data_IF_887832797141
#
_entry.id   IF_887832797141
#
_cell.length_a   1.000
_cell.length_b   1.000
_cell.length_c   1.000
_cell.angle_alpha   90.00
_cell.angle_beta   90.00
_cell.angle_gamma   90.00
#
_symmetry.space_group_name_H-M   'P 1'
#
loop_
_entity.id
_entity.type
_entity.pdbx_description
1 polymer ?
#
# COMPACT_ATOMS: atom_id res chain seq x y z
N UNK A 1 -15.23 13.99 6.87
CA UNK A 1 -15.51 13.11 5.93
C UNK A 1 -14.91 11.97 6.44
N UNK A 2 -13.49 12.94 6.47
CA UNK A 2 -12.24 11.36 6.62
C UNK A 2 -12.69 10.40 7.84
N UNK A 3 -13.32 11.01 9.24
CA UNK A 3 -12.69 10.14 10.39
C UNK A 3 -13.96 8.93 9.74
N UNK A 4 -15.40 9.35 9.20
CA UNK A 4 -16.66 8.19 9.05
C UNK A 4 -15.93 7.21 8.13
N UNK A 5 -15.16 7.81 7.08
CA UNK A 5 -14.85 6.67 5.83
C UNK A 5 -14.10 5.81 6.16
N UNK A 6 -13.01 5.77 7.52
CA UNK A 6 -12.12 5.77 8.45
C UNK A 6 -12.84 4.41 9.15
N UNK A 7 -13.74 4.78 9.71
CA UNK A 7 -14.59 4.25 10.28
C UNK A 7 -15.67 3.05 9.63
N UNK A 8 -15.85 2.99 8.12
CA UNK A 8 -16.30 2.39 7.82
C UNK A 8 -15.49 1.25 6.91
N UNK A 9 -14.12 1.61 6.89
CA UNK A 9 -13.03 0.41 6.59
C UNK A 9 -12.85 -0.37 7.40
N UNK A 10 -13.69 -0.66 8.35
CA UNK A 10 -13.35 -1.60 9.32
C UNK A 10 -14.41 -2.47 8.55
N UNK A 11 -15.00 -2.82 7.82
CA UNK A 11 -16.09 -3.62 7.51
C UNK A 11 -15.03 -4.47 6.56
N UNK A 12 -15.36 -6.37 6.66
CA UNK A 12 -15.01 -7.20 6.03
C UNK A 12 -15.57 -7.50 4.61
N UNK A 13 -16.98 -6.50 4.26
CA UNK A 13 -17.35 -7.28 3.03
C UNK A 13 -16.60 -6.14 1.85
N UNK A 14 -15.97 -7.28 0.88
CA UNK A 14 -15.25 -6.45 -0.39
C UNK A 14 -15.98 -5.80 -1.48
N UNK A 15 -17.24 -5.73 -1.72
CA UNK A 15 -17.90 -4.93 -2.00
C UNK A 15 -18.30 -3.11 -1.18
N UNK A 16 -18.16 -3.22 0.17
CA UNK A 16 -18.32 -2.27 0.52
C UNK A 16 -16.39 -1.42 0.63
N UNK A 17 -15.44 -2.61 0.62
CA UNK A 17 -14.16 -2.12 0.67
C UNK A 17 -13.84 -1.96 -0.55
N UNK A 18 -14.07 -2.44 -1.48
CA UNK A 18 -13.78 -1.73 -3.05
C UNK A 18 -13.98 -0.24 -2.96
N UNK A 19 -15.22 -0.12 -2.80
CA UNK A 19 -16.08 0.95 -3.16
C UNK A 19 -15.49 2.21 -2.28
N UNK A 20 -15.15 2.04 -1.03
CA UNK A 20 -14.28 3.08 0.15
C UNK A 20 -13.09 3.51 -0.63
N UNK A 21 -12.29 2.18 -0.69
CA UNK A 21 -11.00 2.39 -1.22
C UNK A 21 -10.72 2.97 -2.33
N UNK A 22 -11.94 3.05 -3.52
CA UNK A 22 -11.80 3.48 -4.21
C UNK A 22 -12.14 4.39 -4.40
N UNK A 23 -13.00 5.29 -3.94
CA UNK A 23 -12.65 6.42 -3.23
C UNK A 23 -11.70 7.22 -2.57
N UNK A 24 -11.35 6.79 -1.64
CA UNK A 24 -10.34 7.25 -0.88
C UNK A 24 -9.04 7.56 -1.57
N UNK A 25 -8.72 6.35 -2.66
CA UNK A 25 -7.48 6.94 -3.72
C UNK A 25 -8.15 7.94 -4.30
N UNK A 26 -9.28 8.32 -4.73
CA UNK A 26 -9.14 9.97 -5.57
C UNK A 26 -8.98 10.50 -4.79
N UNK A 27 -9.57 10.56 -3.31
CA UNK A 27 -9.09 11.76 -2.12
C UNK A 27 -7.67 11.91 -2.25
N UNK A 28 -7.19 10.51 -1.78
CA UNK A 28 -5.43 10.74 -1.92
C UNK A 28 -4.79 11.38 -2.87
N UNK A 29 -5.56 11.25 -3.98
CA UNK A 29 -4.69 11.44 -5.39
C UNK A 29 -4.43 13.13 -4.85
N UNK A 30 -5.74 14.01 -4.61
CA UNK A 30 -5.67 15.24 -4.56
C UNK A 30 -5.56 15.65 -2.80
N UNK A 31 -4.87 15.15 -2.10
CA UNK A 31 -4.81 15.75 -0.43
C UNK A 31 -3.73 16.54 -0.45
N UNK A 32 -4.04 17.36 -0.08
CA UNK A 32 -3.30 19.09 0.32
C UNK A 32 -2.46 19.05 1.09
N UNK A 33 -2.44 17.75 1.85
CA UNK A 33 -0.87 17.26 2.83
C UNK A 33 -0.77 15.87 2.71
N UNK A 34 0.28 15.01 2.05
CA UNK A 34 -0.20 14.02 1.96
C UNK A 34 0.67 13.46 3.47
N UNK A 35 1.20 13.83 4.20
CA UNK A 35 1.74 13.58 5.27
C UNK A 35 0.74 13.28 6.34
N UNK A 36 -0.26 14.57 6.42
CA UNK A 36 -1.17 14.51 7.06
C UNK A 36 -2.22 13.43 6.91
N UNK A 37 -2.10 13.54 5.83
CA UNK A 37 -3.35 11.91 5.51
C UNK A 37 -2.87 11.17 5.53
N UNK A 38 -1.36 10.94 5.62
CA UNK A 38 -0.50 9.30 6.26
C UNK A 38 -0.93 8.82 7.18
N UNK A 39 -0.65 9.82 8.21
CA UNK A 39 -1.30 9.49 9.21
C UNK A 39 -2.18 8.91 10.29
N UNK A 40 -3.33 9.26 9.43
CA UNK A 40 -5.08 8.83 9.80
C UNK A 40 -5.20 7.64 8.84
N UNK A 41 -4.50 7.68 7.75
CA UNK A 41 -4.80 5.98 7.20
C UNK A 41 -3.71 5.59 6.63
N UNK A 42 -2.73 5.93 6.79
CA UNK A 42 -2.13 3.99 6.80
C UNK A 42 -1.96 3.33 7.74
N UNK A 43 -2.37 3.40 9.03
CA UNK A 43 -2.87 2.63 10.12
C UNK A 43 -3.91 1.68 10.22
N UNK A 44 -4.68 2.43 9.05
CA UNK A 44 -6.42 1.72 9.10
C UNK A 44 -5.47 0.75 7.58
N UNK A 45 -4.86 1.04 6.40
CA UNK A 45 -5.24 0.76 5.33
C UNK A 45 -3.98 -0.73 5.17
N UNK A 46 -3.14 -0.16 6.20
CA UNK A 46 -1.79 -1.84 6.17
C UNK A 46 -2.75 -2.87 6.35
N UNK A 47 -2.92 -2.40 7.91
CA UNK A 47 -3.61 -4.16 8.08
C UNK A 47 -4.45 -4.81 6.86
N UNK A 48 -4.93 -4.13 6.13
CA UNK A 48 -6.11 -4.55 5.20
C UNK A 48 -6.26 -5.36 3.96
N UNK A 49 -4.32 -4.95 3.72
CA UNK A 49 -3.43 -5.90 2.62
C UNK A 49 -3.07 -7.47 3.04
N UNK A 50 -3.40 -8.23 1.83
CA UNK A 50 -3.51 -9.37 2.62
C UNK A 50 -1.58 -9.75 2.76
N UNK A 51 -1.72 -10.82 3.91
CA UNK A 51 -0.56 -10.97 4.24
C UNK A 51 0.11 -12.05 3.62
N UNK A 52 -0.39 -12.95 3.00
CA UNK A 52 0.31 -14.15 2.22
C UNK A 52 -0.46 -13.70 1.01
N UNK A 53 0.07 -13.95 -0.49
CA UNK A 53 -0.22 -14.15 -1.41
C UNK A 53 -1.36 -15.51 -2.07
N UNK A 54 -1.56 -16.25 -0.94
CA UNK A 54 -2.76 -17.30 -1.39
C UNK A 54 -4.06 -16.53 -0.26
N UNK A 55 -3.85 -15.72 0.13
CA UNK A 55 -5.10 -15.11 0.84
C UNK A 55 -6.34 -14.83 -0.31
N UNK A 56 -7.38 -15.45 -0.65
CA UNK A 56 -7.98 -14.96 -1.34
C UNK A 56 -9.14 -13.00 -1.04
N UNK A 57 -9.37 -12.70 0.05
CA UNK A 57 -9.66 -11.81 0.60
C UNK A 57 -8.33 -10.93 1.04
N UNK A 58 -8.75 -9.21 0.79
CA UNK A 58 -9.66 -8.37 0.09
C UNK A 58 -8.98 -8.68 -1.49
N UNK A 59 -9.86 -8.64 -1.93
CA UNK A 59 -10.20 -9.02 -3.76
C UNK A 59 -9.09 -8.01 -3.89
N UNK A 60 -8.37 -8.84 -5.51
CA UNK A 60 -7.56 -7.77 -5.75
C UNK A 60 -7.69 -6.45 -6.20
N UNK A 61 -8.43 -6.17 -6.69
CA UNK A 61 -8.93 -4.72 -6.77
C UNK A 61 -9.10 -3.74 -5.56
N UNK A 62 -9.35 -4.21 -4.81
CA UNK A 62 -9.18 -3.64 -3.15
C UNK A 62 -8.16 -3.28 -3.17
N UNK A 63 -6.96 -4.31 -3.23
CA UNK A 63 -5.58 -4.69 -3.07
C UNK A 63 -4.46 -3.03 -4.02
N UNK A 64 -5.45 -3.54 -5.23
CA UNK A 64 -4.64 -2.86 -6.35
C UNK A 64 -5.10 -0.97 -5.91
N UNK A 65 -6.27 -0.53 -5.08
CA UNK A 65 -6.44 0.99 -4.67
C UNK A 65 -5.68 1.20 -3.37
N UNK A 66 -5.46 0.39 -2.66
CA UNK A 66 -4.97 0.03 -1.29
C UNK A 66 -3.74 0.44 -1.93
N UNK A 67 -2.60 -0.31 -2.62
CA UNK A 67 -2.22 -0.19 -3.12
C UNK A 67 -1.67 1.27 -3.94
N UNK A 68 -2.68 2.03 -4.50
CA UNK A 68 -2.72 3.07 -5.19
C UNK A 68 -2.96 4.55 -4.28
N UNK A 69 -3.82 4.11 -3.18
CA UNK A 69 -3.31 5.06 -2.06
C UNK A 69 -2.50 5.36 -1.62
N UNK A 70 -1.87 4.63 -0.98
CA UNK A 70 -0.27 4.10 -0.60
C UNK A 70 0.75 5.14 -1.41
N UNK A 71 0.65 4.55 -2.64
CA UNK A 71 1.37 5.16 -3.81
C UNK A 71 1.14 6.39 -4.06
N UNK A 72 0.04 7.23 -3.89
CA UNK A 72 0.03 8.84 -3.84
C UNK A 72 0.37 9.81 -2.96
N UNK A 73 0.36 8.64 -1.80
CA UNK A 73 0.61 9.67 -0.25
C UNK A 73 2.08 9.24 -0.69
N UNK A 74 3.01 7.99 -1.02
CA UNK A 74 4.55 7.88 -1.12
C UNK A 74 4.93 9.24 -1.84
N UNK A 75 4.83 9.53 -3.09
CA UNK A 75 4.92 10.34 -4.30
C UNK A 75 5.26 11.15 -3.53
N UNK A 76 4.59 12.28 -2.46
CA UNK A 76 4.06 13.57 -2.26
C UNK A 76 4.62 13.93 -0.49
N UNK A 77 5.22 12.19 0.33
CA UNK A 77 5.42 12.66 1.33
C UNK A 77 6.44 11.07 1.82
N UNK A 78 7.96 12.18 2.36
CA UNK A 78 8.76 10.80 3.16
C UNK A 78 8.28 10.42 4.35
N UNK A 79 7.52 11.45 5.28
CA UNK A 79 6.01 10.60 6.26
C UNK A 79 5.59 9.38 5.69
N UNK A 80 5.05 9.43 4.47
CA UNK A 80 4.10 8.62 4.26
C UNK A 80 4.85 7.05 4.08
N UNK A 81 5.73 6.96 3.33
CA UNK A 81 6.70 6.04 3.50
C UNK A 81 7.59 5.69 4.44
N UNK A 82 7.90 6.39 5.51
CA UNK A 82 8.02 6.17 6.85
C UNK A 82 6.71 5.40 7.73
N UNK A 83 5.56 5.97 7.55
CA UNK A 83 4.35 5.09 8.01
C UNK A 83 4.19 3.60 7.88
N UNK A 84 4.47 3.79 6.77
CA UNK A 84 3.77 2.62 6.09
C UNK A 84 4.69 1.25 6.51
N UNK A 85 6.46 1.72 6.43
CA UNK A 85 7.54 0.94 6.81
C UNK A 85 6.79 0.89 8.32
N UNK A 86 6.60 1.49 9.19
CA UNK A 86 6.49 1.31 10.50
C UNK A 86 5.21 0.30 11.44
N UNK A 87 4.45 0.42 10.21
CA UNK A 87 3.18 -0.62 10.44
C UNK A 87 3.04 -1.83 9.96
N UNK A 88 4.26 -2.04 9.65
CA UNK A 88 4.92 -3.59 8.80
C UNK A 88 4.09 -3.38 7.33
N UNK A 89 4.09 -2.43 6.35
CA UNK A 89 3.61 -2.29 5.26
C UNK A 89 4.47 -3.11 3.89
N UNK A 90 5.97 -2.81 4.52
CA UNK A 90 7.11 -3.28 3.70
C UNK A 90 6.78 -5.13 3.26
N UNK A 91 6.50 -6.01 4.58
CA UNK A 91 6.37 -7.37 4.37
C UNK A 91 5.40 -7.52 3.55
N UNK A 92 4.12 -7.17 3.85
CA UNK A 92 3.01 -7.07 3.33
C UNK A 92 3.16 -6.78 1.72
N UNK A 93 3.95 -5.77 1.42
CA UNK A 93 4.24 -5.11 -0.58
C UNK A 93 4.91 -5.94 -0.77
N UNK A 94 6.21 -6.34 -0.14
CA UNK A 94 6.91 -7.44 -0.76
C UNK A 94 6.32 -8.77 -1.26
N UNK A 95 5.35 -9.72 -0.07
CA UNK A 95 4.56 -10.87 -0.59
C UNK A 95 3.76 -10.45 -1.49
N UNK A 96 2.76 -9.36 -1.81
CA UNK A 96 2.11 -9.01 -3.03
C UNK A 96 2.51 -8.76 -4.02
N UNK A 97 3.92 -8.12 -4.39
CA UNK A 97 4.63 -8.12 -5.12
C UNK A 97 5.07 -9.47 -5.82
N UNK A 98 5.59 -10.53 -5.24
CA UNK A 98 6.68 -11.98 -5.22
C UNK A 98 5.42 -12.67 -5.13
N UNK A 99 4.19 -12.78 -4.86
CA UNK A 99 3.12 -13.67 -4.63
C UNK A 99 1.96 -13.18 -6.34
N UNK A 100 2.78 -12.75 -7.38
CA UNK A 100 1.87 -12.45 -8.56
C UNK A 100 1.91 -13.82 -9.35
N UNK A 101 0.07 -14.07 -8.90
CA UNK A 101 -0.05 -15.51 -9.58
C UNK A 101 -0.67 -15.26 -11.19
N UNK A 102 -1.21 -16.44 -11.82
CA UNK A 102 -1.87 -16.47 -12.74
C UNK A 102 -2.47 -15.90 -13.55
N UNK A 103 -3.50 -15.16 -12.66
CA UNK A 103 -4.94 -14.20 -12.77
C UNK A 103 -4.34 -12.90 -13.21
N UNK A 104 -4.76 -12.22 -14.18
CA UNK A 104 -4.64 -10.82 -14.32
C UNK A 104 -4.77 -9.86 -13.16
N UNK A 105 -5.93 -10.09 -12.32
CA UNK A 105 -6.17 -8.99 -10.92
C UNK A 105 -4.91 -9.28 -9.57
N UNK A 106 -4.28 -10.85 -10.16
CA UNK A 106 -2.80 -10.98 -8.91
C UNK A 106 -1.57 -9.61 -9.70
N UNK A 107 -1.88 -10.16 -10.80
CA UNK A 107 -0.52 -9.43 -11.85
C UNK A 107 -0.67 -8.01 -11.46
N UNK A 108 -2.36 -7.26 -11.54
CA UNK A 108 -2.16 -5.95 -11.72
C UNK A 108 -1.92 -5.52 -9.99
N UNK A 109 -2.51 -6.16 -9.10
CA UNK A 109 -1.99 -6.41 -7.77
C UNK A 109 -0.32 -5.78 -7.14
N UNK A 110 0.53 -7.04 -7.82
CA UNK A 110 1.59 -7.33 -7.71
C UNK A 110 2.90 -6.30 -8.18
N UNK A 111 2.13 -5.57 -9.37
CA UNK A 111 2.47 -4.45 -9.98
C UNK A 111 2.07 -3.25 -9.50
N UNK A 112 1.02 -2.82 -8.75
CA UNK A 112 0.80 -1.71 -7.82
C UNK A 112 1.44 -2.05 -6.68
N UNK A 113 1.67 -2.50 -5.58
CA UNK A 113 2.79 -3.43 -5.16
C UNK A 113 3.99 -2.61 -5.28
N UNK A 114 4.66 -3.12 -6.58
CA UNK A 114 5.95 -3.14 -6.88
C UNK A 114 5.77 -1.47 -6.98
N UNK A 115 4.98 -0.60 -7.59
CA UNK A 115 5.60 0.67 -7.88
C UNK A 115 5.53 1.69 -6.83
N UNK A 116 4.45 1.21 -5.68
CA UNK A 116 4.68 1.65 -4.09
C UNK A 116 6.21 1.55 -3.74
N UNK A 117 6.61 0.48 -3.38
CA UNK A 117 8.29 -0.21 -2.95
C UNK A 117 8.95 1.16 -4.06
N UNK A 118 8.81 0.93 -4.98
CA UNK A 118 9.71 1.62 -6.23
C UNK A 118 10.10 3.00 -5.67
N UNK A 119 8.88 4.03 -5.04
CA UNK A 119 8.78 5.14 -5.05
C UNK A 119 8.90 5.06 -3.57
N UNK A 120 8.79 4.33 -2.39
CA UNK A 120 9.21 4.22 -1.03
C UNK A 120 11.13 4.06 -1.19
N UNK A 121 11.59 3.93 -2.33
CA UNK A 121 12.88 3.08 -2.32
C UNK A 121 13.86 4.79 -2.82
N UNK A 122 13.09 5.43 -3.38
CA UNK A 122 13.56 6.67 -3.79
C UNK A 122 14.16 7.60 -2.54
N UNK A 123 13.36 7.70 -1.32
CA UNK A 123 14.10 7.72 -0.37
C UNK A 123 14.83 7.43 0.51
N UNK A 124 16.13 8.00 -0.41
CA UNK A 124 17.75 7.60 0.03
C UNK A 124 17.99 7.73 2.16
N UNK A 125 16.99 8.72 2.59
CA UNK A 125 17.13 8.82 4.36
C UNK A 125 16.08 7.73 5.04
N UNK A 126 15.54 6.85 4.17
CA UNK A 126 14.95 5.55 5.17
C UNK A 126 15.61 4.37 4.30
N UNK A 127 16.86 4.42 3.65
CA UNK A 127 17.75 3.23 3.70
C UNK A 127 17.96 2.57 4.80
N UNK A 128 18.77 2.83 5.67
CA UNK A 128 19.13 2.72 6.89
C UNK A 128 17.73 1.95 7.77
N UNK A 129 16.75 2.83 7.92
CA UNK A 129 15.64 2.32 8.43
C UNK A 129 15.26 1.19 7.71
N UNK A 130 14.85 1.15 5.91
CA UNK A 130 14.38 -0.32 5.76
C UNK A 130 15.61 -1.26 5.85
N UNK A 131 16.75 -0.88 5.96
CA UNK A 131 17.63 -2.28 6.50
C UNK A 131 17.59 -2.53 7.66
N UNK A 132 17.17 -1.86 9.02
CA UNK A 132 17.14 -2.53 10.59
C UNK A 132 15.97 -3.23 10.38
N UNK A 133 14.77 -2.79 9.34
CA UNK A 133 13.71 -3.73 9.18
C UNK A 133 14.00 -5.49 8.60
N UNK A 134 15.09 -5.70 8.32
CA UNK A 134 15.38 -6.20 7.12
C UNK A 134 15.24 -6.55 6.00
N UNK A 135 15.02 -5.63 5.38
CA UNK A 135 14.82 -5.32 3.41
C UNK A 135 16.10 -4.64 3.43
N UNK A 136 16.65 -5.03 1.45
CA UNK A 136 17.76 -4.74 0.82
C UNK A 136 17.15 -4.36 -0.29
N UNK A 137 18.10 -3.45 -1.06
CA UNK A 137 17.75 -3.34 -2.19
C UNK A 137 16.69 -3.88 -3.33
N UNK A 138 17.08 -5.21 -3.57
CA UNK A 138 16.24 -5.95 -4.33
C UNK A 138 14.81 -6.29 -4.17
N UNK A 139 14.61 -6.10 -2.61
CA UNK A 139 13.02 -6.03 -2.29
C UNK A 139 12.25 -5.19 -2.84
N UNK A 140 12.59 -4.02 -3.20
CA UNK A 140 12.25 -3.02 -4.04
C UNK A 140 12.62 -2.35 -5.09
N UNK A 141 13.24 -3.68 -6.05
CA UNK A 141 13.46 -3.29 -7.73
C UNK A 141 12.19 -3.95 -8.28
N UNK A 142 11.97 -3.51 -9.34
CA UNK A 142 11.10 -4.28 -10.09
C UNK A 142 11.67 -5.51 -10.87
N UNK A 143 10.63 -6.67 -10.04
CA UNK A 143 11.18 -7.49 -10.95
C UNK A 143 11.27 -7.96 -12.16
N UNK A 144 10.27 -7.35 -13.17
CA UNK A 144 9.70 -7.65 -14.39
C UNK A 144 11.15 -6.83 -15.21
N UNK A 145 12.31 -8.06 -15.60
CA UNK A 145 12.89 -7.94 -16.75
C UNK A 145 12.89 -9.73 -17.13
#
# INVERSE_FOLDING_TARGET
MLPVLLDLLRTNNDLELRSLTGFLRNLSRHANDKGNMASKVVNNLVPKLPADAHQKEPSSDVVVNICGILNNLVTGSTLAAKEIAFFDGLTKLVAIKNGGGSSAGKMKAAKAAGTVLSNMFQYKKLHKYYQTKGFRRQDFADLTI
#
